data_IF_358373327526
#
_entry.id   IF_358373327526
#
_cell.length_a   1.000
_cell.length_b   1.000
_cell.length_c   1.000
_cell.angle_alpha   90.00
_cell.angle_beta   90.00
_cell.angle_gamma   90.00
#
_symmetry.space_group_name_H-M   'P 1'
#
loop_
_entity.id
_entity.type
_entity.pdbx_description
1 polymer ?
#
# COMPACT_ATOMS: atom_id res chain seq x y z
N UNK A 1 -16.12 8.93 3.50
CA UNK A 1 -14.70 9.25 3.63
C UNK A 1 -14.54 8.94 1.93
N UNK A 2 -14.20 10.32 1.18
CA UNK A 2 -14.23 9.91 -0.02
C UNK A 2 -13.13 8.60 -0.36
N UNK A 3 -13.44 8.30 -1.60
CA UNK A 3 -12.63 7.09 -2.16
C UNK A 3 -11.44 6.72 -2.31
N UNK A 4 -10.65 8.39 -2.35
CA UNK A 4 -9.38 8.50 -2.97
C UNK A 4 -8.62 8.70 -1.76
N UNK A 5 -9.26 9.12 -0.87
CA UNK A 5 -8.12 9.31 0.83
C UNK A 5 -8.19 7.61 1.44
N UNK A 6 -9.51 6.94 1.50
CA UNK A 6 -9.38 5.74 1.41
C UNK A 6 -7.92 4.81 0.48
N UNK A 7 -8.57 4.99 -0.78
CA UNK A 7 -7.58 4.45 -1.75
C UNK A 7 -5.98 4.36 -1.31
N UNK A 8 -5.74 5.94 -1.16
CA UNK A 8 -4.70 6.53 -1.04
C UNK A 8 -4.15 5.67 0.39
N UNK A 9 -4.92 5.85 1.67
CA UNK A 9 -4.54 4.99 2.28
C UNK A 9 -4.05 3.70 2.54
N UNK A 10 -4.94 2.76 2.02
CA UNK A 10 -4.97 1.57 1.22
C UNK A 10 -3.63 1.59 1.35
N UNK A 11 -2.88 1.63 -0.30
CA UNK A 11 -2.19 1.50 -0.69
C UNK A 11 -0.59 2.04 0.22
N UNK A 12 -0.40 2.92 0.78
CA UNK A 12 0.35 3.40 1.76
C UNK A 12 0.14 2.47 3.56
N UNK A 13 -0.85 2.08 3.40
CA UNK A 13 -0.90 1.28 4.49
C UNK A 13 0.23 -0.68 3.73
N UNK A 14 -0.57 -1.33 2.56
CA UNK A 14 0.49 -2.15 2.18
C UNK A 14 1.73 -1.77 2.14
N UNK A 15 2.07 -0.60 1.52
CA UNK A 15 3.45 -0.45 1.26
C UNK A 15 4.10 -0.61 2.66
N UNK A 16 3.61 -0.42 3.73
CA UNK A 16 4.37 -0.14 4.90
C UNK A 16 4.11 -1.34 5.93
N UNK A 17 3.66 -2.79 5.57
CA UNK A 17 2.81 -3.62 6.06
C UNK A 17 4.15 -4.68 4.79
N UNK A 18 4.36 -4.47 3.78
CA UNK A 18 5.22 -4.80 2.23
C UNK A 18 6.91 -4.61 4.00
N UNK A 19 7.19 -3.56 3.78
CA UNK A 19 8.26 -2.94 4.25
C UNK A 19 8.48 -3.95 5.28
N UNK A 20 7.26 -3.76 6.40
CA UNK A 20 7.76 -4.55 7.73
C UNK A 20 7.85 -5.99 7.94
N UNK A 21 6.97 -6.55 6.70
CA UNK A 21 7.33 -8.50 6.33
C UNK A 21 8.85 -8.07 5.75
N UNK A 22 9.71 -7.51 4.56
CA UNK A 22 11.08 -7.36 4.64
C UNK A 22 11.94 -6.93 5.56
N UNK A 23 11.98 -6.27 6.27
CA UNK A 23 12.57 -5.61 7.17
C UNK A 23 12.64 -7.28 8.58
N UNK A 24 11.61 -7.86 8.68
CA UNK A 24 11.76 -8.58 9.38
C UNK A 24 12.62 -9.97 8.59
N UNK A 25 11.79 -10.28 7.57
CA UNK A 25 12.65 -11.53 6.95
C UNK A 25 14.12 -11.28 6.47
N UNK A 26 14.42 -10.17 6.38
CA UNK A 26 15.90 -10.16 5.95
C UNK A 26 16.66 -9.77 7.35
N UNK A 27 15.95 -8.86 8.41
CA UNK A 27 17.00 -8.80 9.77
C UNK A 27 16.86 -10.42 10.58
N UNK A 28 16.06 -10.88 10.26
CA UNK A 28 16.00 -12.42 11.29
C UNK A 28 15.84 -13.85 10.25
N UNK A 29 16.10 -14.97 11.09
CA UNK A 29 15.81 -16.21 10.43
C UNK A 29 14.05 -16.94 10.08
N UNK A 30 13.29 -15.09 10.55
CA UNK A 30 11.81 -15.59 10.57
C UNK A 30 10.86 -15.91 9.29
N UNK A 31 10.65 -16.82 8.64
CA UNK A 31 9.44 -16.77 7.07
C UNK A 31 8.71 -15.96 7.53
N UNK A 32 7.95 -15.65 6.53
CA UNK A 32 6.79 -14.58 6.28
C UNK A 32 5.57 -15.44 7.25
N UNK A 33 5.32 -16.40 7.00
CA UNK A 33 4.33 -17.18 7.56
C UNK A 33 4.49 -17.12 9.12
N UNK A 34 5.68 -17.60 9.58
CA UNK A 34 5.71 -17.67 11.29
C UNK A 34 5.75 -16.27 11.81
N UNK A 35 6.08 -14.93 11.24
CA UNK A 35 5.87 -13.80 11.74
C UNK A 35 4.44 -13.72 11.49
N UNK A 36 3.32 -13.75 10.20
CA UNK A 36 2.19 -13.21 10.34
C UNK A 36 1.26 -14.23 11.64
N UNK A 37 1.67 -15.58 11.79
CA UNK A 37 1.00 -16.47 12.72
C UNK A 37 1.28 -16.27 14.31
N UNK A 38 2.35 -16.03 14.15
CA UNK A 38 3.22 -15.90 15.58
C UNK A 38 3.44 -14.32 16.48
N UNK A 39 3.75 -13.65 15.21
CA UNK A 39 4.57 -12.13 15.95
C UNK A 39 3.95 -11.30 15.50
N UNK A 40 2.84 -10.89 14.35
CA UNK A 40 1.88 -10.14 13.90
C UNK A 40 0.93 -9.73 14.86
N UNK A 41 0.96 -8.16 15.62
CA UNK A 41 -0.28 -8.52 16.79
C UNK A 41 -0.92 -6.72 16.27
N UNK A 42 -1.70 -6.44 17.07
CA UNK A 42 -2.54 -5.28 16.75
C UNK A 42 -1.66 -4.57 17.16
N UNK A 43 -0.49 -4.48 18.35
CA UNK A 43 0.68 -2.80 18.35
C UNK A 43 1.58 -2.91 16.98
N UNK A 44 1.77 -3.84 16.19
CA UNK A 44 2.18 -3.85 14.92
C UNK A 44 1.93 -2.61 13.87
N UNK A 45 0.02 -3.58 13.84
CA UNK A 45 -1.07 -2.82 13.10
C UNK A 45 -1.31 -1.20 13.27
N UNK A 46 -0.52 -1.01 14.26
CA UNK A 46 -1.18 0.38 15.22
C UNK A 46 0.09 0.97 14.50
N UNK A 47 0.85 0.60 14.69
CA UNK A 47 2.16 1.07 14.16
C UNK A 47 1.78 1.14 12.86
N UNK A 48 1.74 0.48 11.91
CA UNK A 48 1.75 1.03 10.16
C UNK A 48 0.52 1.47 9.46
N UNK A 49 -0.54 1.75 10.58
CA UNK A 49 -1.97 2.76 10.48
C UNK A 49 -1.31 4.05 10.81
N UNK A 50 -0.20 4.26 11.34
CA UNK A 50 0.59 5.47 11.97
C UNK A 50 0.98 6.05 10.54
N UNK A 51 2.44 5.20 10.15
CA UNK A 51 3.38 5.71 9.59
C UNK A 51 1.91 5.80 7.71
N UNK A 52 1.17 4.91 7.68
CA UNK A 52 0.70 5.26 6.82
C UNK A 52 -0.49 6.32 6.56
N UNK A 53 -0.69 6.58 7.55
CA UNK A 53 -1.39 8.75 7.77
C UNK A 53 -0.48 9.74 7.84
N UNK A 54 0.86 8.91 7.97
CA UNK A 54 2.19 10.19 8.07
C UNK A 54 2.51 10.36 6.87
N UNK A 55 2.18 9.15 5.48
CA UNK A 55 2.23 9.54 4.02
C UNK A 55 0.84 9.90 3.47
N UNK A 56 0.25 10.04 4.04
CA UNK A 56 -1.30 10.98 3.52
C UNK A 56 -1.14 12.40 3.70
N UNK A 57 -1.27 13.28 2.14
CA UNK A 57 -0.37 14.56 2.36
C UNK A 57 -1.74 15.10 2.52
N UNK A 58 -1.41 16.63 2.63
CA UNK A 58 -2.25 17.93 2.89
C UNK A 58 -2.82 17.78 1.40
N UNK A 59 -1.98 17.51 0.71
CA UNK A 59 -2.33 17.72 -0.72
C UNK A 59 -3.23 17.15 -1.52
N UNK A 60 -2.88 15.59 -0.92
CA UNK A 60 -4.06 14.23 -0.81
C UNK A 60 -5.54 14.88 -0.24
N UNK A 61 -5.52 15.54 0.85
CA UNK A 61 -6.47 15.37 1.42
C UNK A 61 -7.24 16.66 0.74
N UNK A 62 -6.46 17.68 0.72
CA UNK A 62 -7.16 18.83 -0.23
C UNK A 62 -8.15 18.85 -1.47
N UNK A 63 -7.30 18.07 -2.01
CA UNK A 63 -7.88 17.36 -3.55
C UNK A 63 -8.70 16.07 -3.39
N UNK A 64 -8.87 15.37 -2.26
CA UNK A 64 -10.34 14.66 -2.35
C UNK A 64 -11.73 15.72 -1.71
N UNK A 65 -11.31 16.41 -0.68
CA UNK A 65 -12.35 17.00 -0.32
C UNK A 65 -12.69 18.26 -1.23
N UNK A 66 -11.40 19.17 -2.01
CA UNK A 66 -12.26 20.01 -2.87
C UNK A 66 -13.08 19.27 -3.87
N UNK A 67 -13.15 18.08 -3.90
CA UNK A 67 -14.06 17.40 -4.67
C UNK A 67 -15.74 17.32 -4.46
N UNK A 68 -15.49 17.15 -2.86
CA UNK A 68 -17.43 16.81 -2.40
C UNK A 68 -17.58 18.55 -1.30
N UNK A 69 -16.74 19.34 -1.03
CA UNK A 69 -17.20 20.52 -0.33
C UNK A 69 -15.56 21.22 -0.66
N UNK A 70 -15.51 22.14 -2.13
CA UNK A 70 -14.40 22.94 -2.16
C UNK A 70 -14.65 24.34 -1.29
N UNK A 71 -15.57 25.06 -1.02
CA UNK A 71 -15.71 26.21 -0.17
C UNK A 71 -15.26 26.08 1.33
N UNK A 72 -14.37 24.80 1.69
CA UNK A 72 -13.93 24.29 3.10
C UNK A 72 -12.77 24.06 3.17
N UNK A 73 -12.26 23.92 1.32
CA UNK A 73 -10.79 23.76 0.96
C UNK A 73 -10.16 25.12 0.40
N UNK A 74 -8.92 26.12 1.49
CA UNK A 74 -8.36 27.13 1.04
C UNK A 74 -7.29 26.60 -0.09
N UNK A 75 -7.38 27.37 -0.88
CA UNK A 75 -6.06 27.49 -2.54
C UNK A 75 -4.65 27.46 -2.02
N UNK A 76 -4.26 26.49 -1.66
CA UNK A 76 -2.36 26.50 -1.17
C UNK A 76 -1.66 25.83 -2.14
N UNK A 77 -0.90 26.60 -2.90
CA UNK A 77 0.33 25.70 -3.50
C UNK A 77 0.80 25.23 -2.73
N UNK A 78 1.14 24.05 -2.43
CA UNK A 78 1.79 22.79 -2.23
C UNK A 78 3.21 22.33 -2.83
N UNK A 79 4.46 22.88 -2.28
CA UNK A 79 5.64 22.25 -2.90
C UNK A 79 5.92 21.10 -2.26
N UNK A 80 5.17 19.61 -2.74
CA UNK A 80 5.60 18.77 -2.34
C UNK A 80 6.71 18.07 -3.40
N UNK A 81 8.08 17.86 -2.91
CA UNK A 81 9.13 16.91 -3.81
C UNK A 81 8.33 15.58 -4.55
N UNK A 82 8.17 15.29 -5.50
CA UNK A 82 7.83 14.04 -6.24
C UNK A 82 8.51 13.24 -5.40
N UNK A 83 8.09 11.92 -4.96
CA UNK A 83 9.21 10.78 -5.02
C UNK A 83 9.89 10.01 -6.44
N UNK A 84 10.98 9.60 -5.73
CA UNK A 84 11.85 9.36 -6.93
C UNK A 84 11.27 8.03 -7.39
N UNK A 85 10.57 7.43 -6.58
CA UNK A 85 9.71 5.97 -7.20
C UNK A 85 8.17 6.45 -6.43
N UNK A 86 7.04 5.82 -7.16
CA UNK A 86 5.56 5.72 -6.81
C UNK A 86 5.60 4.92 -5.53
N UNK A 87 4.25 4.75 -4.94
CA UNK A 87 3.76 3.94 -3.78
C UNK A 87 3.85 2.73 -4.38
N UNK A 88 3.17 2.43 -6.09
CA UNK A 88 2.93 1.26 -6.59
C UNK A 88 4.44 0.60 -6.98
N UNK A 89 5.51 1.87 -7.31
CA UNK A 89 6.78 0.64 -7.62
C UNK A 89 7.39 0.67 -6.78
N UNK A 90 7.27 1.27 -5.15
CA UNK A 90 7.57 0.63 -4.26
C UNK A 90 7.27 -0.97 -3.67
N UNK A 91 5.70 -0.77 -3.64
CA UNK A 91 4.87 -1.89 -3.40
C UNK A 91 4.98 -2.92 -4.30
N UNK A 92 5.14 -2.84 -5.52
CA UNK A 92 5.89 -3.75 -6.50
C UNK A 92 7.51 -4.58 -6.21
N UNK A 93 8.10 -3.12 -5.78
CA UNK A 93 9.71 -3.94 -5.35
C UNK A 93 9.74 -4.84 -4.15
N UNK A 94 8.89 -4.21 -3.16
CA UNK A 94 9.14 -4.79 -1.62
C UNK A 94 8.15 -6.13 -1.64
N UNK A 95 7.57 -6.47 -3.01
CA UNK A 95 6.46 -7.86 -3.07
C UNK A 95 7.56 -8.91 -3.58
N UNK A 96 8.46 -8.28 -4.60
CA UNK A 96 9.50 -9.15 -5.42
C UNK A 96 10.28 -9.32 -4.05
N UNK A 97 11.21 -8.35 -3.69
CA UNK A 97 12.00 -9.06 -2.49
C UNK A 97 11.60 -9.80 -1.42
N UNK A 98 10.69 -10.31 -0.81
CA UNK A 98 9.56 -11.31 0.20
C UNK A 98 9.47 -12.25 -0.55
N UNK A 99 9.83 -12.67 -2.10
CA UNK A 99 9.16 -13.61 -2.62
C UNK A 99 7.26 -13.92 -3.37
N UNK A 100 6.90 -12.53 -2.74
CA UNK A 100 6.02 -12.51 -3.40
C UNK A 100 5.69 -12.73 -5.10
N UNK A 101 4.86 -13.18 -5.76
CA UNK A 101 4.39 -12.87 -7.14
C UNK A 101 3.70 -11.96 -7.40
N UNK A 102 3.98 -10.90 -7.97
CA UNK A 102 2.84 -9.84 -8.18
C UNK A 102 2.55 -9.88 -9.74
N UNK A 103 1.03 -10.09 -9.82
CA UNK A 103 0.74 -10.40 -11.11
C UNK A 103 -0.40 -9.04 -11.30
N UNK A 104 -0.37 -8.42 -12.85
CA UNK A 104 -1.20 -7.59 -13.12
C UNK A 104 -2.90 -7.82 -12.91
N UNK A 105 -3.54 -7.19 -12.50
CA UNK A 105 -4.88 -7.71 -12.03
C UNK A 105 -5.55 -8.03 -13.64
N UNK A 106 -5.39 -7.46 -14.64
CA UNK A 106 -5.86 -7.79 -16.29
C UNK A 106 -5.12 -8.87 -16.24
N UNK A 107 -3.62 -9.20 -16.09
CA UNK A 107 -3.11 -10.75 -16.22
C UNK A 107 -4.13 -11.60 -15.15
N UNK A 108 -4.37 -11.97 -14.00
CA UNK A 108 -5.02 -12.51 -13.15
C UNK A 108 -6.44 -12.61 -13.82
N UNK A 109 -7.04 -11.48 -14.33
CA UNK A 109 -8.24 -12.31 -15.14
C UNK A 109 -8.13 -13.21 -16.81
N UNK A 110 -7.03 -13.21 -16.82
CA UNK A 110 -7.07 -13.98 -17.96
C UNK A 110 -6.29 -15.20 -17.65
N UNK A 111 -6.07 -15.43 -16.76
CA UNK A 111 -5.09 -16.91 -15.80
C UNK A 111 -6.28 -18.08 -15.40
N UNK A 112 -7.85 -16.76 -14.64
CA UNK A 112 -8.73 -17.64 -14.24
C UNK A 112 -9.91 -17.79 -15.51
N UNK A 113 -9.70 -17.38 -16.43
CA UNK A 113 -10.52 -17.39 -18.17
C UNK A 113 -9.87 -18.49 -18.91
N UNK A 114 -8.93 -19.28 -18.82
CA UNK A 114 -8.83 -20.78 -19.18
C UNK A 114 -9.48 -21.47 -18.80
N UNK A 115 -10.45 -22.55 -18.55
CA UNK A 115 -10.89 -23.67 -18.40
C UNK A 115 -10.35 -24.81 -18.89
N UNK A 116 -10.11 -25.67 -17.87
CA UNK A 116 -9.22 -26.80 -18.51
C UNK A 116 -9.76 -27.65 -19.76
N UNK A 117 -9.20 -27.12 -20.86
CA UNK A 117 -9.33 -28.39 -22.31
C UNK A 117 -8.40 -29.89 -21.01
N UNK A 118 -9.40 -30.37 -20.49
CA UNK A 118 -8.79 -31.65 -19.90
C UNK A 118 -8.97 -32.56 -21.48
N UNK A 119 -7.99 -32.99 -20.94
CA UNK A 119 -7.73 -34.66 -22.13
C UNK A 119 -8.75 -35.50 -21.82
#
# INVERSE_FOLDING_TARGET
MDQQVISNFKKLYTKHLLRRCFEVTDNTNLTLEEFWKDRFNIAICQKIIDQAWLGVTTRTLTSAWKKLWPEAVAERIYEELEPCMSVEEEIVSLGKSIGLEVVERRERARRGAHPGTDD
#
